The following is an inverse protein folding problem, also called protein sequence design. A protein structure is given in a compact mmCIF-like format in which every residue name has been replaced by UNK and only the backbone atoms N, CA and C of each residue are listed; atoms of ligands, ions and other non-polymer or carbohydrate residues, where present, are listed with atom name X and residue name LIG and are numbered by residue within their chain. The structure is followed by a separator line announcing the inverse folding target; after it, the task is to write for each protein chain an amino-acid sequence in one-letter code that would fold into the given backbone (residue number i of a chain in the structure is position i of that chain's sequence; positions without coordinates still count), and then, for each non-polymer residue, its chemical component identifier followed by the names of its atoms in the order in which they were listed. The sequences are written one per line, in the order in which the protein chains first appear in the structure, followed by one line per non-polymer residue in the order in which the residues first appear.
data_IF_724872044089
#
_entry.id   IF_724872044089
#
_cell.length_a   1.000
_cell.length_b   1.000
_cell.length_c   1.000
_cell.angle_alpha   90.00
_cell.angle_beta   90.00
_cell.angle_gamma   90.00
#
_symmetry.space_group_name_H-M   'P 1'
#
loop_
_entity.id
_entity.type
_entity.pdbx_description
1 polymer ?
#
# COMPACT_ATOMS: atom_id res chain seq x y z
N UNK A 1 -1.24 1.09 -36.76
CA UNK A 1 -0.63 0.91 -36.48
C UNK A 1 -0.82 0.89 -34.92
N UNK A 2 -2.12 0.45 -33.88
CA UNK A 2 -2.61 0.34 -32.46
C UNK A 2 -2.04 -0.40 -32.05
N UNK A 3 -1.43 -1.61 -32.47
CA UNK A 3 -0.70 -2.54 -32.02
C UNK A 3 0.73 -1.71 -31.33
N UNK A 4 1.60 -1.64 -32.50
CA UNK A 4 2.85 -1.00 -32.34
C UNK A 4 2.92 -0.04 -30.81
N UNK A 5 2.09 1.20 -31.28
CA UNK A 5 1.70 2.41 -30.27
C UNK A 5 1.40 1.49 -28.39
N UNK A 6 0.77 0.50 -28.23
CA UNK A 6 0.24 -0.13 -27.38
C UNK A 6 1.28 -0.71 -26.83
N UNK A 7 1.97 -1.80 -27.34
CA UNK A 7 3.51 -2.26 -26.95
C UNK A 7 4.99 -1.88 -26.89
N UNK A 8 4.88 -0.69 -27.66
CA UNK A 8 6.22 0.43 -27.60
C UNK A 8 6.24 1.46 -27.19
N UNK A 9 4.80 2.19 -26.38
CA UNK A 9 4.77 3.69 -26.15
C UNK A 9 3.46 3.26 -25.38
N UNK A 10 3.19 2.72 -23.99
CA UNK A 10 2.16 2.52 -23.55
C UNK A 10 1.79 3.74 -22.59
N UNK A 11 3.02 4.46 -22.51
CA UNK A 11 2.65 6.01 -21.61
C UNK A 11 2.50 6.91 -22.58
N UNK A 12 2.11 6.87 -24.04
CA UNK A 12 1.92 7.87 -24.79
C UNK A 12 0.69 8.64 -24.36
N UNK A 13 -0.40 8.52 -24.36
CA UNK A 13 -1.84 8.91 -23.63
C UNK A 13 -1.62 9.57 -22.79
N UNK A 14 -0.69 9.54 -21.61
CA UNK A 14 -0.78 10.10 -20.22
C UNK A 14 0.17 10.98 -20.59
N UNK A 15 1.77 10.64 -21.71
CA UNK A 15 2.63 12.16 -22.04
C UNK A 15 1.66 13.05 -22.87
N UNK A 16 0.68 12.57 -23.54
CA UNK A 16 -0.03 13.63 -24.69
C UNK A 16 -0.79 14.79 -23.75
N UNK A 17 -1.33 14.11 -22.56
CA UNK A 17 -2.26 14.78 -21.71
C UNK A 17 -1.40 15.66 -20.58
N UNK A 18 -0.44 15.35 -20.17
CA UNK A 18 0.71 16.44 -19.91
C UNK A 18 0.96 17.27 -20.39
N UNK A 19 0.91 17.38 -21.78
CA UNK A 19 0.89 18.51 -22.93
C UNK A 19 0.38 19.51 -23.14
N UNK A 20 -1.21 18.69 -23.15
CA UNK A 20 -2.33 19.58 -23.28
C UNK A 20 -2.73 20.28 -21.82
N UNK A 21 -2.72 19.69 -20.56
CA UNK A 21 -2.36 20.32 -18.95
C UNK A 21 -1.20 21.51 -19.01
N UNK A 22 -0.25 21.45 -19.44
CA UNK A 22 1.32 22.73 -19.86
C UNK A 22 0.43 23.27 -20.95
N UNK A 23 0.53 22.99 -21.49
CA UNK A 23 -0.43 24.49 -22.62
C UNK A 23 -1.75 25.00 -22.40
N UNK A 24 -2.39 24.36 -21.37
CA UNK A 24 -3.91 25.02 -21.10
C UNK A 24 -3.68 25.10 -19.76
N UNK A 25 -2.51 25.61 -19.30
CA UNK A 25 -1.96 26.47 -17.96
C UNK A 25 -1.14 27.72 -18.57
N UNK A 26 -0.60 27.64 -20.27
CA UNK A 26 0.12 28.96 -20.35
C UNK A 26 -0.47 29.32 -21.28
N UNK A 27 -1.75 28.95 -21.85
CA UNK A 27 -3.27 29.62 -22.19
C UNK A 27 -3.72 30.19 -21.22
N UNK A 28 -3.89 30.15 -20.57
CA UNK A 28 -4.45 30.34 -19.18
C UNK A 28 -6.27 29.93 -19.42
N UNK A 29 -6.45 28.52 -20.01
CA UNK A 29 -7.49 28.01 -20.82
C UNK A 29 -8.01 27.51 -19.25
N UNK A 30 -9.25 27.51 -18.65
CA UNK A 30 -9.56 27.11 -17.36
C UNK A 30 -10.34 26.03 -17.53
N UNK A 31 -11.07 26.04 -18.98
CA UNK A 31 -12.10 25.13 -19.47
C UNK A 31 -11.59 24.18 -19.52
N UNK A 32 -10.39 23.68 -20.68
CA UNK A 32 -9.62 22.84 -21.02
C UNK A 32 -9.01 22.08 -19.50
N UNK A 33 -8.53 22.86 -18.81
CA UNK A 33 -7.74 22.05 -17.41
C UNK A 33 -8.65 21.24 -16.96
N UNK A 34 -10.05 22.07 -16.70
CA UNK A 34 -11.06 20.97 -15.92
C UNK A 34 -11.69 19.79 -16.78
N UNK A 35 -11.63 19.46 -18.03
CA UNK A 35 -11.97 18.84 -18.90
C UNK A 35 -10.55 17.43 -18.58
N UNK A 36 -9.64 18.18 -18.74
CA UNK A 36 -8.40 17.11 -18.83
C UNK A 36 -8.22 16.24 -17.20
N UNK A 37 -9.05 17.23 -15.82
CA UNK A 37 -8.64 17.05 -14.89
C UNK A 37 -10.26 16.09 -14.28
N UNK A 38 -11.74 15.80 -15.17
CA UNK A 38 -12.21 15.05 -15.07
C UNK A 38 -12.28 13.80 -15.58
N UNK A 39 -11.27 13.86 -16.80
CA UNK A 39 -10.90 12.63 -17.69
C UNK A 39 -9.72 11.80 -17.10
N UNK A 40 -9.12 12.52 -16.49
CA UNK A 40 -7.75 11.37 -15.27
C UNK A 40 -8.43 11.17 -14.33
N UNK A 41 -8.61 12.22 -13.56
CA UNK A 41 -8.57 12.04 -11.96
C UNK A 41 -10.34 11.23 -11.43
N UNK A 42 -10.96 10.36 -12.83
CA UNK A 42 -12.21 10.01 -12.66
C UNK A 42 -11.34 8.46 -12.29
N UNK A 43 -10.56 7.88 -11.54
CA UNK A 43 -9.92 6.64 -11.48
C UNK A 43 -9.51 6.33 -9.96
N UNK A 44 -9.97 7.36 -9.20
CA UNK A 44 -10.23 6.89 -7.69
C UNK A 44 -11.64 6.50 -7.28
N UNK A 45 -11.40 5.45 -6.99
CA UNK A 45 -12.69 4.55 -6.50
C UNK A 45 -12.96 5.26 -4.70
N UNK A 46 -13.67 6.21 -5.13
CA UNK A 46 -13.97 6.87 -3.55
C UNK A 46 -14.69 5.85 -3.05
N UNK A 47 -15.40 4.65 -4.06
CA UNK A 47 -16.31 3.76 -3.19
C UNK A 47 -15.38 2.34 -2.79
N UNK A 48 -14.95 2.43 -1.69
CA UNK A 48 -14.28 1.36 -0.87
C UNK A 48 -15.67 0.50 -1.08
N UNK A 49 -15.78 -0.26 -1.62
CA UNK A 49 -16.92 -1.89 -1.12
C UNK A 49 -16.48 -2.04 -0.10
N UNK A 50 -17.88 -2.47 0.90
CA UNK A 50 -17.48 -2.74 2.18
C UNK A 50 -17.04 -4.34 2.04
N UNK A 51 -15.61 -4.73 2.85
CA UNK A 51 -15.32 -5.76 2.47
C UNK A 51 -15.92 -7.03 3.54
N UNK A 52 -16.72 -8.09 2.46
CA UNK A 52 -17.72 -8.89 3.16
C UNK A 52 -17.13 -9.86 5.03
N UNK A 53 -17.71 -9.46 5.05
CA UNK A 53 -17.27 -9.80 7.19
C UNK A 53 -17.87 -11.01 7.61
N UNK A 54 -18.53 -11.73 6.68
CA UNK A 54 -19.32 -12.94 7.01
C UNK A 54 -18.77 -14.51 5.98
N UNK A 55 -17.97 -14.57 6.54
CA UNK A 55 -17.34 -15.90 6.24
C UNK A 55 -17.44 -16.49 7.14
N UNK A 56 -19.16 -16.84 7.01
CA UNK A 56 -19.89 -18.44 8.09
C UNK A 56 -18.71 -19.94 7.90
N UNK A 57 -18.35 -20.31 8.86
CA UNK A 57 -17.42 -21.28 8.90
C UNK A 57 -18.43 -22.06 9.02
N UNK A 58 -18.46 -23.57 8.23
CA UNK A 58 -18.76 -24.36 8.04
C UNK A 58 -18.80 -25.14 9.55
N UNK A 59 -19.91 -25.72 10.34
CA UNK A 59 -19.57 -26.41 11.68
C UNK A 59 -19.41 -27.88 11.76
N UNK A 60 -18.02 -28.66 11.81
CA UNK A 60 -18.08 -30.01 11.59
C UNK A 60 -19.50 -31.60 12.17
N UNK A 61 -20.36 -31.57 11.31
CA UNK A 61 -21.24 -32.51 12.02
C UNK A 61 -20.87 -33.22 13.20
N UNK A 62 -20.02 -33.04 14.02
CA UNK A 62 -19.39 -34.22 14.98
C UNK A 62 -21.21 -34.32 16.04
N UNK A 63 -21.16 -34.89 16.07
CA UNK A 63 -21.92 -36.24 17.23
C UNK A 63 -21.17 -35.94 18.37
N UNK A 64 -21.36 -35.52 19.53
CA UNK A 64 -21.73 -35.98 20.88
C UNK A 64 -20.40 -36.72 21.47
N UNK A 65 -20.17 -36.19 22.71
CA UNK A 65 -19.54 -35.87 23.65
C UNK A 65 -17.57 -36.01 23.46
N UNK A 66 -17.07 -35.54 24.56
CA UNK A 66 -16.64 -35.35 25.79
C UNK A 66 -16.58 -34.80 26.80
N UNK A 67 -16.55 -34.17 27.66
CA UNK A 67 -16.37 -33.51 28.75
C UNK A 67 -14.47 -33.58 28.96
N UNK A 68 -14.01 -32.17 29.24
CA UNK A 68 -12.40 -32.37 30.04
C UNK A 68 -12.21 -30.63 30.15
N UNK A 69 -12.17 -30.23 31.00
CA UNK A 69 -10.79 -28.86 30.72
C UNK A 69 -9.74 -29.40 31.69
N UNK A 70 -8.23 -29.09 31.17
CA UNK A 70 -7.22 -28.47 31.63
C UNK A 70 -7.06 -26.60 31.36
N UNK A 71 -6.95 -25.71 32.73
CA UNK A 71 -6.18 -25.64 33.01
C UNK A 71 -5.17 -24.20 32.95
N UNK A 72 -5.29 -23.35 33.89
CA UNK A 72 -4.99 -22.40 33.76
C UNK A 72 -3.59 -22.35 34.26
N UNK A 73 -2.81 -22.01 33.27
CA UNK A 73 -1.06 -21.73 33.51
C UNK A 73 -1.29 -20.67 33.06
N UNK A 74 -0.63 -18.91 33.93
CA UNK A 74 -0.18 -17.93 33.80
C UNK A 74 1.51 -18.16 33.55
N UNK A 75 2.16 -17.27 32.91
CA UNK A 75 3.42 -16.78 32.71
C UNK A 75 4.25 -17.56 31.72
N UNK A 76 4.44 -16.86 30.90
CA UNK A 76 5.78 -15.92 30.06
C UNK A 76 5.40 -14.75 29.36
N UNK A 77 5.47 -13.50 29.57
CA UNK A 77 5.90 -12.41 28.67
C UNK A 77 7.46 -12.80 28.05
N UNK A 78 7.59 -12.53 26.78
CA UNK A 78 8.40 -12.11 25.89
C UNK A 78 7.83 -11.45 24.46
N UNK A 79 7.56 -10.29 24.61
CA UNK A 79 7.33 -9.21 23.76
C UNK A 79 8.43 -9.60 22.90
N UNK A 80 8.27 -9.83 21.35
CA UNK A 80 9.23 -8.79 20.12
C UNK A 80 8.71 -9.97 18.99
N UNK A 81 7.92 -8.54 18.80
CA UNK A 81 7.64 -8.09 17.25
C UNK A 81 8.70 -7.72 16.79
N UNK A 82 9.45 -8.36 15.25
CA UNK A 82 10.03 -7.55 14.60
C UNK A 82 9.51 -7.53 13.05
N UNK A 83 8.51 -7.35 12.56
CA UNK A 83 7.58 -6.93 11.44
C UNK A 83 8.60 -5.40 11.10
N UNK A 84 9.49 -5.97 10.20
CA UNK A 84 10.11 -4.36 9.64
C UNK A 84 9.21 -4.05 8.78
N UNK A 85 8.13 -3.44 9.18
CA UNK A 85 7.67 -2.47 8.29
C UNK A 85 8.19 -1.23 8.56
N UNK A 86 9.26 -0.76 7.05
CA UNK A 86 10.18 0.34 7.03
C UNK A 86 8.97 1.62 6.61
N UNK A 87 8.41 1.96 7.81
CA UNK A 87 7.55 3.24 8.34
C UNK A 87 8.52 4.54 7.74
N UNK A 88 7.80 5.36 7.40
CA UNK A 88 8.20 6.83 7.13
C UNK A 88 9.37 7.66 8.30
N UNK A 89 9.12 6.87 9.42
CA UNK A 89 9.70 7.57 10.81
C UNK A 89 10.71 6.77 10.89
N UNK A 90 11.21 5.50 10.22
CA UNK A 90 12.73 4.51 10.39
C UNK A 90 13.43 5.56 10.08
N UNK A 91 13.24 6.53 8.61
CA UNK A 91 14.72 7.52 8.54
C UNK A 91 14.99 8.53 9.09
N UNK A 92 14.20 8.84 10.29
CA UNK A 92 14.40 9.75 11.54
C UNK A 92 14.62 9.02 12.96
N UNK A 93 14.55 8.11 12.97
CA UNK A 93 14.59 7.21 14.17
C UNK A 93 16.17 6.93 15.01
N UNK A 94 16.19 7.28 16.04
CA UNK A 94 17.42 6.86 16.65
C UNK A 94 18.49 6.30 16.32
N UNK A 95 17.41 4.67 15.99
CA UNK A 95 18.48 3.71 15.48
C UNK A 95 18.70 3.35 13.90
N UNK A 96 18.43 4.57 12.66
CA UNK A 96 18.47 4.87 11.65
C UNK A 96 20.05 5.83 11.85
N UNK A 97 20.13 6.98 12.76
CA UNK A 97 20.88 7.76 13.22
C UNK A 97 22.39 7.14 13.75
N UNK A 98 22.06 6.18 14.72
CA UNK A 98 23.15 5.53 15.52
C UNK A 98 23.77 4.38 14.07
N UNK A 99 23.10 3.77 13.47
CA UNK A 99 23.61 2.69 12.79
C UNK A 99 24.23 3.88 11.84
N UNK A 100 24.09 4.95 10.97
CA UNK A 100 24.49 5.81 10.11
C UNK A 100 25.98 6.21 10.51
N UNK A 101 25.85 6.45 11.36
CA UNK A 101 27.46 7.49 12.33
C UNK A 101 28.10 6.44 13.24
N UNK A 102 27.36 5.12 13.26
CA UNK A 102 28.31 4.05 14.61
C UNK A 102 28.75 2.85 13.78
N UNK A 103 28.77 2.60 12.46
CA UNK A 103 28.83 1.41 12.15
C UNK A 103 29.87 1.33 11.19
N UNK A 104 30.99 2.04 11.06
CA UNK A 104 31.96 2.16 10.32
C UNK A 104 33.32 1.37 11.23
N UNK A 105 33.05 0.85 12.65
CA UNK A 105 34.15 0.12 13.44
C UNK A 105 33.30 -1.06 14.06
N UNK A 106 32.37 -1.39 13.64
CA UNK A 106 31.56 -3.00 13.92
C UNK A 106 31.96 -3.87 12.89
N UNK A 107 32.39 -3.43 11.85
CA UNK A 107 32.31 -4.61 10.41
C UNK A 107 33.57 -5.44 10.14
N UNK A 108 34.49 -5.27 10.86
CA UNK A 108 35.78 -6.08 10.72
C UNK A 108 36.62 -6.29 12.18
N UNK A 109 36.16 -7.16 13.14
CA UNK A 109 37.00 -8.28 13.70
C UNK A 109 36.32 -8.99 14.52
#
# INVERSE_FOLDING_TARGET
SKIIERDFFPDLQKLKVQNEYLEAIANNDLIKLRQIFSKYNSKSPLIREPSPATFETPLPSASLATDEPPSVRSEVSTASSSKSTKTLGDKHSLDSFLFKYTSEDNDSF
#
